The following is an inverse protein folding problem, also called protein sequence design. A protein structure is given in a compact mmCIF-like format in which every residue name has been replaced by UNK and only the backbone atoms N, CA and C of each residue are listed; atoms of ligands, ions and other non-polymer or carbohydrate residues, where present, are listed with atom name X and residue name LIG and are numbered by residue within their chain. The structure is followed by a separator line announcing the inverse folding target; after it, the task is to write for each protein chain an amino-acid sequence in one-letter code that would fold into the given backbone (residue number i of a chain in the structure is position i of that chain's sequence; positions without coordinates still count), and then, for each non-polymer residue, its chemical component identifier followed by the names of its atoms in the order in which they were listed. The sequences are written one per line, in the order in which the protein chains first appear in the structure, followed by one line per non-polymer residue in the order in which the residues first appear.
data_IF_854549878730
#
_entry.id   IF_854549878730
#
_cell.length_a   1.000
_cell.length_b   1.000
_cell.length_c   1.000
_cell.angle_alpha   90.00
_cell.angle_beta   90.00
_cell.angle_gamma   90.00
#
_symmetry.space_group_name_H-M   'P 1'
#
loop_
_entity.id
_entity.type
_entity.pdbx_description
1 polymer ?
#
# COMPACT_ATOMS: atom_id res chain seq x y z
N UNK A 1 12.99 10.88 14.13
CA UNK A 1 13.58 9.20 13.64
C UNK A 1 11.48 8.40 13.63
N UNK A 2 11.65 7.86 12.82
CA UNK A 2 10.08 7.05 12.08
C UNK A 2 10.41 5.58 12.26
N UNK A 3 9.40 4.90 13.57
CA UNK A 3 9.29 3.42 13.73
C UNK A 3 8.02 3.31 12.90
N UNK A 4 8.62 1.76 11.77
CA UNK A 4 7.96 1.75 10.75
C UNK A 4 7.04 0.16 11.09
N UNK A 5 6.13 -0.39 11.40
CA UNK A 5 5.24 -0.93 11.38
C UNK A 5 4.85 -1.52 10.50
N UNK A 6 5.49 -2.89 9.77
CA UNK A 6 5.82 -3.59 8.44
C UNK A 6 5.64 -4.80 8.26
N UNK A 7 4.77 -5.00 7.01
CA UNK A 7 5.29 -6.59 6.60
C UNK A 7 5.24 -6.62 4.90
N UNK A 8 5.95 -7.41 4.41
CA UNK A 8 5.85 -7.11 2.72
C UNK A 8 4.71 -7.39 2.03
N UNK A 9 3.77 -6.40 2.72
CA UNK A 9 2.75 -6.44 1.34
C UNK A 9 2.38 -5.17 0.56
N UNK A 10 1.69 -4.83 -0.44
CA UNK A 10 1.87 -3.54 -1.34
C UNK A 10 1.38 -2.65 -0.31
N UNK A 11 0.61 -2.57 1.09
CA UNK A 11 0.69 -1.41 1.51
C UNK A 11 1.82 -0.70 2.56
N UNK A 12 2.67 -2.14 2.75
CA UNK A 12 3.33 -1.74 3.71
C UNK A 12 4.31 -0.78 2.84
N UNK A 13 4.43 -1.52 1.17
CA UNK A 13 5.67 -0.69 -0.03
C UNK A 13 5.55 0.55 -0.02
N UNK A 14 4.28 0.70 0.46
CA UNK A 14 3.61 2.50 -0.17
C UNK A 14 4.70 3.29 0.88
N UNK A 15 5.04 2.96 2.16
CA UNK A 15 5.49 4.03 2.85
C UNK A 15 6.94 3.32 2.95
N UNK A 16 7.71 2.66 2.66
CA UNK A 16 9.22 2.14 2.60
C UNK A 16 9.23 3.14 1.26
N UNK A 17 8.93 2.82 0.26
CA UNK A 17 8.48 3.63 -1.24
C UNK A 17 8.69 5.29 -0.36
N UNK A 18 8.24 5.41 -0.08
CA UNK A 18 7.78 7.30 0.61
C UNK A 18 9.11 7.99 1.55
N UNK A 19 9.30 7.13 2.02
CA UNK A 19 10.32 6.92 3.48
C UNK A 19 11.47 7.04 2.53
N UNK A 20 11.87 5.83 1.43
CA UNK A 20 13.14 6.15 0.83
C UNK A 20 13.61 7.13 -0.11
N UNK A 21 12.06 7.80 -0.39
CA UNK A 21 11.84 9.22 -1.53
C UNK A 21 11.98 10.60 -0.75
N UNK A 22 11.91 10.65 0.36
CA UNK A 22 11.84 11.60 1.34
C UNK A 22 13.28 11.72 1.94
N UNK A 23 14.04 10.65 1.85
CA UNK A 23 15.36 10.57 3.16
C UNK A 23 14.99 10.33 3.84
N UNK A 24 13.88 9.75 4.75
CA UNK A 24 13.87 9.65 5.74
C UNK A 24 14.26 8.74 6.96
N UNK A 25 14.70 9.11 8.03
CA UNK A 25 15.58 8.06 8.59
C UNK A 25 14.53 7.22 9.54
N UNK A 26 14.18 6.12 9.54
CA UNK A 26 13.58 4.68 9.69
C UNK A 26 13.87 3.78 10.28
N UNK A 27 12.67 3.32 11.16
CA UNK A 27 13.14 1.66 11.70
C UNK A 27 12.18 1.01 11.27
N UNK A 28 12.28 0.00 10.34
CA UNK A 28 11.42 -1.16 10.37
C UNK A 28 11.21 -2.15 11.85
N UNK A 29 10.08 -2.42 12.40
CA UNK A 29 9.67 -3.54 13.42
C UNK A 29 8.56 -4.40 12.43
N UNK A 30 9.38 -5.26 12.30
CA UNK A 30 8.23 -6.39 11.32
C UNK A 30 7.14 -6.25 12.50
N UNK A 31 6.26 -6.73 11.89
CA UNK A 31 4.89 -7.50 12.15
C UNK A 31 4.71 -8.32 11.35
N UNK A 32 4.49 -9.84 11.99
CA UNK A 32 4.89 -11.02 10.94
C UNK A 32 3.08 -10.94 10.98
N UNK A 33 2.17 -11.11 10.03
CA UNK A 33 0.88 -10.43 10.23
C UNK A 33 0.46 -12.38 9.64
N UNK A 34 1.28 -13.23 9.29
CA UNK A 34 0.76 -14.61 9.13
C UNK A 34 1.36 -15.65 10.29
N UNK A 35 1.28 -15.05 11.74
CA UNK A 35 1.77 -15.50 13.16
C UNK A 35 0.30 -14.79 13.65
N UNK A 36 0.12 -13.62 13.45
CA UNK A 36 -0.93 -12.30 14.21
C UNK A 36 -0.68 -11.73 14.67
N UNK A 37 0.69 -11.07 14.70
CA UNK A 37 1.22 -9.98 15.34
C UNK A 37 0.54 -9.10 15.44
N UNK A 38 -0.12 -9.00 14.49
CA UNK A 38 -1.20 -7.29 14.35
C UNK A 38 -1.98 -7.42 15.65
N UNK A 39 -2.41 -8.65 16.80
CA UNK A 39 -3.12 -8.77 17.63
C UNK A 39 -2.53 -8.88 18.90
N UNK A 40 -1.44 -8.10 19.07
CA UNK A 40 -0.39 -7.74 19.92
C UNK A 40 -0.80 -6.57 20.15
N UNK A 41 -1.28 -6.77 22.13
CA UNK A 41 -1.48 -5.64 22.57
C UNK A 41 -0.89 -4.24 22.81
N UNK A 42 0.39 -4.39 22.83
CA UNK A 42 1.16 -3.31 22.24
C UNK A 42 1.10 -2.52 20.63
N UNK A 43 0.80 -3.34 19.88
CA UNK A 43 0.57 -3.24 18.26
C UNK A 43 -0.93 -2.55 18.05
N UNK A 44 -1.71 -2.92 19.31
CA UNK A 44 -3.16 -2.93 19.20
C UNK A 44 -3.29 -0.95 19.64
N UNK A 45 -2.22 -0.74 20.60
CA UNK A 45 -2.52 0.38 20.87
C UNK A 45 -2.15 1.70 19.93
N UNK A 46 -1.22 0.92 18.75
CA UNK A 46 -0.55 1.95 17.46
C UNK A 46 -1.63 1.74 16.60
N UNK A 47 -2.24 0.61 16.21
CA UNK A 47 -2.98 0.52 15.17
C UNK A 47 -4.05 -0.44 15.72
N UNK A 48 -5.42 -0.20 16.40
CA UNK A 48 -6.53 -0.20 16.84
C UNK A 48 -7.38 -1.25 15.72
N UNK A 49 -7.09 -0.94 14.30
CA UNK A 49 -7.85 -1.72 13.24
C UNK A 49 -6.61 -2.89 12.79
N UNK A 50 -5.99 -3.56 13.89
CA UNK A 50 -5.19 -4.93 13.31
C UNK A 50 -4.27 -4.86 12.50
N UNK A 51 -4.26 -3.95 11.56
CA UNK A 51 -3.68 -3.80 10.12
C UNK A 51 -2.65 -3.07 10.54
N UNK A 52 -1.60 -3.34 9.63
CA UNK A 52 -0.20 -2.97 9.23
C UNK A 52 -0.37 -2.38 7.81
N UNK A 53 0.22 -1.21 7.04
CA UNK A 53 1.45 -0.73 8.23
C UNK A 53 1.12 0.88 9.20
N UNK A 54 1.50 0.84 9.82
CA UNK A 54 1.73 1.89 10.92
C UNK A 54 2.78 2.19 11.43
N UNK A 55 2.91 3.62 11.58
CA UNK A 55 4.06 4.32 12.37
C UNK A 55 3.95 4.90 13.66
N UNK A 56 5.32 5.51 13.95
CA UNK A 56 5.05 6.23 15.06
C UNK A 56 6.21 7.05 15.00
N UNK A 57 5.92 8.55 14.62
CA UNK A 57 7.10 9.64 14.85
C UNK A 57 7.29 10.18 15.78
N UNK A 58 8.40 10.20 16.01
CA UNK A 58 9.34 10.76 17.70
C UNK A 58 9.79 12.06 17.36
N UNK A 59 9.43 12.35 16.42
CA UNK A 59 9.88 14.00 16.34
C UNK A 59 8.96 14.42 15.42
N UNK A 60 7.52 14.92 15.47
CA UNK A 60 6.53 15.39 15.26
C UNK A 60 6.62 16.81 15.03
N UNK A 61 6.50 17.73 13.73
CA UNK A 61 6.45 19.05 13.35
C UNK A 61 5.51 19.65 14.31
N UNK A 62 6.47 20.77 14.73
CA UNK A 62 5.67 21.29 16.28
C UNK A 62 6.18 20.76 17.46
N UNK A 63 6.91 19.88 17.83
CA UNK A 63 7.26 19.09 19.06
C UNK A 63 6.28 18.64 19.56
N UNK A 64 6.45 18.00 20.59
CA UNK A 64 5.76 17.04 21.51
C UNK A 64 5.80 15.88 21.63
N UNK A 65 4.86 14.96 22.09
CA UNK A 65 5.03 13.58 22.51
C UNK A 65 4.45 12.65 20.94
N UNK A 66 5.22 11.75 20.74
CA UNK A 66 5.48 10.74 19.65
C UNK A 66 3.96 10.58 19.30
N UNK A 67 4.03 10.88 17.57
CA UNK A 67 2.37 10.44 16.96
C UNK A 67 2.17 9.26 16.17
N UNK A 68 1.56 8.25 17.19
CA UNK A 68 1.14 6.99 15.99
C UNK A 68 0.19 7.38 14.74
N UNK A 69 0.26 6.68 13.73
CA UNK A 69 -0.51 6.94 12.83
C UNK A 69 -0.72 5.35 11.87
N UNK A 70 -1.94 5.09 11.72
CA UNK A 70 -2.29 3.79 10.68
C UNK A 70 -2.88 4.06 9.67
N UNK A 71 -3.03 3.37 8.47
CA UNK A 71 -4.09 3.54 7.69
C UNK A 71 -2.86 4.17 6.55
N UNK A 72 -2.58 3.13 5.35
CA UNK A 72 -1.37 3.68 4.62
C UNK A 72 -1.79 5.29 4.07
N UNK A 73 -2.43 5.55 3.55
CA UNK A 73 -3.23 6.94 2.79
C UNK A 73 -3.22 8.06 3.92
N UNK A 74 -3.08 7.90 5.39
CA UNK A 74 -3.60 8.31 6.40
C UNK A 74 -1.95 8.93 6.50
N UNK A 75 -1.26 7.69 6.31
CA UNK A 75 0.60 8.16 6.91
C UNK A 75 1.41 8.63 5.71
N UNK A 76 0.75 8.58 4.48
CA UNK A 76 1.10 9.05 2.82
C UNK A 76 1.06 10.17 3.20
N UNK A 77 0.10 11.04 3.68
CA UNK A 77 -0.70 12.17 3.82
C UNK A 77 0.35 12.95 4.75
N UNK A 78 0.26 12.46 5.83
CA UNK A 78 1.11 12.54 6.98
C UNK A 78 2.25 13.54 7.31
N UNK A 79 3.06 12.53 6.24
CA UNK A 79 4.58 12.39 5.69
C UNK A 79 4.51 13.43 4.68
N UNK A 80 4.28 14.04 3.41
CA UNK A 80 3.63 14.50 2.72
C UNK A 80 3.89 15.76 2.90
N UNK A 81 3.06 15.95 4.55
CA UNK A 81 3.10 17.21 5.02
C UNK A 81 3.93 17.42 5.67
N UNK A 82 4.71 17.12 6.73
CA UNK A 82 5.55 16.71 7.67
C UNK A 82 6.88 17.56 6.63
N UNK A 83 7.32 16.87 5.50
CA UNK A 83 7.78 17.02 5.25
C UNK A 83 7.95 17.97 3.90
N UNK A 84 7.13 18.74 3.68
CA UNK A 84 6.29 19.52 1.92
C UNK A 84 6.96 18.59 0.98
N UNK A 85 6.90 17.49 0.69
CA UNK A 85 7.39 17.19 -0.56
C UNK A 85 5.77 16.03 -1.05
N UNK A 86 5.92 15.57 -2.56
CA UNK A 86 5.36 14.79 -2.83
C UNK A 86 3.91 14.82 -3.10
N UNK A 87 3.56 16.05 -2.52
CA UNK A 87 1.86 17.05 -2.79
C UNK A 87 2.15 18.14 -2.89
N UNK A 88 1.52 19.08 -3.81
CA UNK A 88 1.51 20.11 -3.95
C UNK A 88 0.47 21.13 -3.24
N UNK A 89 1.16 22.46 -2.62
CA UNK A 89 0.73 22.97 -1.57
C UNK A 89 -0.48 23.68 -2.12
N UNK A 90 -0.67 24.36 -3.10
CA UNK A 90 -1.64 24.98 -3.87
C UNK A 90 -2.89 24.42 -3.84
N UNK A 91 -4.00 24.48 -3.50
CA UNK A 91 -5.36 23.81 -3.82
C UNK A 91 -5.65 22.76 -4.84
N UNK A 92 -5.37 22.96 -5.68
CA UNK A 92 -5.93 22.44 -7.37
C UNK A 92 -5.15 21.36 -7.33
N UNK A 93 -3.51 21.32 -7.36
CA UNK A 93 -2.65 20.75 -7.76
C UNK A 93 -3.38 19.55 -5.96
N UNK A 94 -3.30 20.17 -5.39
CA UNK A 94 -3.91 19.34 -3.99
C UNK A 94 -4.71 19.03 -4.14
N UNK A 95 -6.12 18.78 -4.54
CA UNK A 95 -7.55 18.30 -4.86
C UNK A 95 -6.96 17.09 -5.44
N UNK A 96 -6.21 17.30 -6.62
CA UNK A 96 -5.53 16.34 -7.82
C UNK A 96 -4.86 14.97 -7.42
N UNK A 97 -4.13 15.47 -6.28
CA UNK A 97 -3.40 14.36 -5.49
C UNK A 97 -3.72 13.30 -4.69
N UNK A 98 -5.16 13.96 -3.96
CA UNK A 98 -6.13 13.54 -3.04
C UNK A 98 -6.98 12.70 -3.49
N UNK A 99 -7.24 13.16 -4.65
CA UNK A 99 -8.74 12.54 -5.77
C UNK A 99 -8.07 11.23 -5.57
N UNK A 100 -7.09 10.50 -6.25
CA UNK A 100 -6.54 9.72 -6.45
C UNK A 100 -5.87 9.02 -5.85
N UNK A 101 -5.25 9.57 -4.71
CA UNK A 101 -5.09 8.99 -3.32
C UNK A 101 -6.06 7.81 -2.54
N UNK A 102 -7.54 8.66 -2.87
CA UNK A 102 -8.54 8.26 -1.80
C UNK A 102 -8.71 7.30 -3.08
N UNK A 103 -9.29 7.59 -4.36
CA UNK A 103 -9.24 6.35 -5.40
C UNK A 103 -8.73 4.94 -5.26
N UNK A 104 -7.16 5.28 -5.01
CA UNK A 104 -6.40 3.95 -4.40
C UNK A 104 -6.86 3.74 -3.10
N UNK A 105 -6.98 4.40 -2.37
CA UNK A 105 -7.67 3.60 -1.06
C UNK A 105 -8.99 3.18 -0.53
N UNK A 106 -10.05 3.68 -1.96
CA UNK A 106 -11.29 3.55 -2.02
C UNK A 106 -11.30 2.43 -3.02
N UNK A 107 -10.64 2.01 -4.09
CA UNK A 107 -10.60 1.32 -5.47
C UNK A 107 -10.14 0.40 -5.49
N UNK A 108 -8.75 0.91 -6.26
CA UNK A 108 -7.53 -0.05 -6.55
C UNK A 108 -7.29 -1.39 -5.06
N UNK A 109 -6.83 -0.68 -4.51
CA UNK A 109 -6.71 -0.99 -3.46
C UNK A 109 -7.58 -2.75 -2.57
N UNK A 110 -8.97 -2.06 -2.13
CA UNK A 110 -10.11 -3.33 -1.87
C UNK A 110 -9.82 -3.98 -3.06
N UNK A 111 -10.16 -3.98 -4.50
CA UNK A 111 -10.53 -4.37 -5.32
C UNK A 111 -9.53 -5.77 -5.79
N UNK A 112 -8.38 -5.17 -5.99
CA UNK A 112 -7.67 -6.19 -6.17
C UNK A 112 -6.97 -6.80 -5.23
N UNK A 113 -7.46 -6.77 -3.86
CA UNK A 113 -7.05 -7.44 -2.45
C UNK A 113 -8.33 -8.92 -2.32
N UNK A 114 -9.62 -8.24 -2.69
CA UNK A 114 -10.64 -9.54 -3.00
C UNK A 114 -10.12 -9.99 -3.90
N UNK A 115 -9.78 -9.49 -5.87
CA UNK A 115 -9.25 -10.17 -6.57
C UNK A 115 -7.82 -11.37 -6.18
N UNK A 116 -7.23 -10.97 -5.33
CA UNK A 116 -6.04 -11.85 -4.64
C UNK A 116 -6.94 -13.21 -3.39
N UNK A 117 -7.75 -12.76 -2.62
CA UNK A 117 -8.74 -13.57 -2.17
C UNK A 117 -8.81 -14.45 -2.53
N UNK A 118 -10.06 -14.00 -3.54
CA UNK A 118 -10.74 -15.37 -4.21
C UNK A 118 -9.65 -16.10 -5.48
N UNK A 119 -8.84 -15.56 -6.33
CA UNK A 119 -7.87 -16.40 -6.97
C UNK A 119 -7.21 -17.09 -6.47
N UNK A 120 -6.58 -16.60 -5.20
CA UNK A 120 -5.72 -17.50 -5.01
C UNK A 120 -5.92 -17.84 -3.34
N UNK A 121 -6.08 -17.34 -2.39
CA UNK A 121 -6.08 -17.86 -1.06
C UNK A 121 -7.63 -18.71 -0.90
N UNK A 122 -8.65 -17.94 -1.44
CA UNK A 122 -10.02 -18.64 -0.84
C UNK A 122 -9.96 -20.07 -0.98
N UNK A 123 -10.22 -21.47 0.16
CA UNK A 123 -10.22 -22.66 0.11
C UNK A 123 -11.30 -23.15 -1.01
N UNK A 124 -12.13 -22.73 -1.42
CA UNK A 124 -13.07 -22.85 -2.66
C UNK A 124 -12.75 -22.17 -3.65
N UNK A 125 -12.82 -22.73 -4.91
CA UNK A 125 -12.80 -21.73 -6.30
C UNK A 125 -13.97 -21.24 -6.60
N UNK A 126 -14.83 -19.82 -6.50
CA UNK A 126 -15.71 -19.73 -7.00
C UNK A 126 -15.88 -18.94 -8.12
N UNK A 127 -16.04 -19.01 -9.12
CA UNK A 127 -15.77 -18.66 -10.38
C UNK A 127 -16.57 -17.15 -10.94
N UNK A 128 -18.00 -17.36 -10.19
CA UNK A 128 -18.32 -16.19 -10.10
C UNK A 128 -17.87 -14.50 -9.48
N UNK A 129 -17.22 -15.15 -8.04
CA UNK A 129 -16.00 -14.05 -7.74
C UNK A 129 -14.82 -13.64 -7.95
N UNK A 130 -14.37 -15.01 -8.07
CA UNK A 130 -13.07 -14.99 -9.54
C UNK A 130 -13.24 -13.76 -10.45
N UNK A 131 -13.99 -13.99 -11.39
CA UNK A 131 -14.23 -13.31 -12.88
C UNK A 131 -15.09 -11.79 -11.61
N UNK A 132 -15.61 -11.82 -11.41
CA UNK A 132 -15.66 -10.08 -11.01
C UNK A 132 -15.25 -9.32 -10.22
N UNK A 133 -13.77 -9.70 -9.46
CA UNK A 133 -12.81 -9.16 -9.11
C UNK A 133 -11.80 -8.98 -10.00
N UNK A 134 -11.47 -10.33 -11.29
CA UNK A 134 -10.50 -10.01 -11.91
C UNK A 134 -10.74 -9.00 -13.16
N UNK A 135 -12.14 -8.44 -13.23
CA UNK A 135 -12.77 -7.77 -14.31
C UNK A 135 -12.89 -6.31 -13.60
N UNK A 136 -13.51 -6.36 -12.46
CA UNK A 136 -13.03 -5.24 -11.66
C UNK A 136 -11.36 -5.07 -11.50
N UNK A 137 -10.73 -5.29 -11.20
CA UNK A 137 -9.40 -4.84 -11.63
C UNK A 137 -8.60 -4.50 -13.32
N UNK A 138 -8.88 -5.20 -14.22
CA UNK A 138 -9.06 -5.04 -15.22
C UNK A 138 -9.39 -3.68 -15.53
N UNK A 139 -10.70 -2.91 -14.92
CA UNK A 139 -11.35 -2.06 -15.10
C UNK A 139 -11.02 -0.97 -14.23
N UNK A 140 -9.91 -0.91 -13.26
CA UNK A 140 -9.58 0.16 -12.30
C UNK A 140 -7.92 0.35 -13.25
N UNK A 141 -7.39 -0.84 -13.84
CA UNK A 141 -5.83 -0.83 -14.68
C UNK A 141 -6.22 -0.05 -15.74
N UNK A 142 -7.20 0.13 -16.29
CA UNK A 142 -7.80 0.72 -17.69
C UNK A 142 -8.52 2.23 -17.40
N UNK A 143 -8.61 2.36 -15.66
CA UNK A 143 -8.98 4.04 -15.57
C UNK A 143 -7.63 4.47 -15.25
N UNK A 144 -6.65 4.24 -14.98
CA UNK A 144 -5.39 4.37 -14.52
C UNK A 144 -4.71 4.53 -16.07
N UNK A 145 -4.87 3.60 -16.61
CA UNK A 145 -3.97 3.75 -18.31
C UNK A 145 -4.84 4.73 -19.21
N UNK A 146 -5.90 5.41 -19.04
CA UNK A 146 -6.61 6.12 -19.54
C UNK A 146 -6.03 7.64 -19.05
N UNK A 147 -5.83 7.50 -17.49
CA UNK A 147 -5.72 8.79 -16.77
C UNK A 147 -4.05 9.11 -17.01
N UNK A 148 -3.16 8.28 -17.56
CA UNK A 148 -1.71 8.30 -17.77
C UNK A 148 -1.58 8.29 -19.06
N UNK A 149 -2.28 8.14 -20.16
CA UNK A 149 -2.00 8.57 -21.51
C UNK A 149 -1.53 9.91 -22.13
N UNK A 150 -1.72 11.17 -21.22
CA UNK A 150 -1.07 12.45 -21.66
C UNK A 150 -0.82 12.92 -20.42
N UNK A 151 0.21 11.77 -19.71
CA UNK A 151 0.83 12.15 -17.91
C UNK A 151 1.95 11.24 -17.96
N UNK A 152 2.85 12.06 -17.21
CA UNK A 152 4.30 11.15 -16.57
C UNK A 152 3.57 10.32 -15.55
N UNK A 153 2.80 10.94 -14.67
CA UNK A 153 2.65 10.78 -13.37
C UNK A 153 0.70 10.74 -13.20
N UNK A 154 0.24 9.86 -12.21
CA UNK A 154 -1.62 10.26 -11.92
C UNK A 154 -1.94 11.45 -11.88
N UNK A 155 -0.48 12.13 -11.03
CA UNK A 155 -1.31 14.10 -10.37
C UNK A 155 -0.78 15.01 -11.18
N UNK A 156 0.05 14.72 -12.51
CA UNK A 156 0.57 15.35 -13.07
C UNK A 156 2.33 15.22 -12.37
N UNK A 157 2.98 15.81 -11.47
CA UNK A 157 4.27 15.34 -10.65
C UNK A 157 3.87 14.23 -10.22
N UNK A 158 5.16 13.24 -9.72
CA UNK A 158 5.54 12.28 -9.33
C UNK A 158 4.65 12.79 -7.67
N UNK A 159 3.92 11.93 -7.27
CA UNK A 159 3.24 11.97 -5.56
C UNK A 159 3.03 10.95 -5.03
N UNK A 160 2.00 11.41 -3.96
CA UNK A 160 1.92 10.12 -3.34
C UNK A 160 0.86 9.47 -3.41
N UNK A 161 0.30 9.62 -4.72
CA UNK A 161 -0.69 9.28 -5.56
C UNK A 161 -0.46 8.08 -6.43
N UNK A 162 1.00 7.88 -6.78
CA UNK A 162 1.19 7.32 -7.51
C UNK A 162 2.35 6.39 -6.26
N UNK A 163 2.76 6.54 -5.49
CA UNK A 163 3.49 5.53 -4.35
C UNK A 163 2.54 4.95 -4.09
N UNK A 164 0.91 4.81 -3.55
CA UNK A 164 -0.26 4.31 -3.04
C UNK A 164 -0.58 3.42 -4.27
N UNK A 165 -0.36 3.67 -5.75
CA UNK A 165 -0.97 3.19 -6.52
C UNK A 165 0.22 2.10 -7.00
N UNK A 166 1.26 2.11 -7.02
CA UNK A 166 2.34 1.33 -7.71
C UNK A 166 2.84 0.10 -6.79
N UNK A 167 2.74 -0.11 -5.65
CA UNK A 167 2.58 -1.64 -5.15
C UNK A 167 1.28 -2.22 -5.23
N UNK A 168 0.23 -1.66 -5.63
CA UNK A 168 -0.88 -2.84 -6.10
C UNK A 168 -1.01 -3.05 -7.29
N UNK A 169 -0.31 -2.61 -8.36
CA UNK A 169 0.12 -2.78 -9.59
C UNK A 169 1.34 -3.77 -9.89
N UNK A 170 2.45 -4.10 -9.26
CA UNK A 170 3.75 -4.65 -9.12
C UNK A 170 3.02 -6.87 -8.91
N UNK A 171 1.88 -6.88 -8.36
CA UNK A 171 1.32 -7.99 -8.63
C UNK A 171 0.58 -8.16 -9.70
N UNK A 172 0.64 -7.69 -10.85
CA UNK A 172 -0.61 -8.29 -12.10
C UNK A 172 -0.33 -9.16 -12.39
N UNK A 173 0.58 -9.98 -12.64
CA UNK A 173 0.61 -11.43 -13.18
C UNK A 173 -0.36 -12.40 -11.92
N UNK A 174 -0.27 -11.92 -10.73
CA UNK A 174 -1.23 -12.77 -10.00
C UNK A 174 -2.50 -12.26 -9.67
N UNK A 175 -2.87 -10.81 -10.25
CA UNK A 175 -3.99 -10.32 -10.43
C UNK A 175 -4.87 -11.12 -11.92
N UNK A 176 -4.61 -11.49 -12.45
CA UNK A 176 -4.79 -12.56 -13.78
C UNK A 176 -4.85 -10.95 -15.23
N UNK A 177 -3.75 -10.05 -14.85
CA UNK A 177 -3.67 -8.70 -15.63
C UNK A 177 -2.60 -8.86 -16.65
N UNK A 178 -2.71 -8.54 -17.31
CA UNK A 178 -1.91 -8.07 -19.03
C UNK A 178 -1.11 -6.80 -18.73
N UNK A 179 -0.04 -6.50 -18.57
CA UNK A 179 -0.01 -4.94 -18.68
C UNK A 179 0.30 -4.53 -20.15
N UNK A 180 0.93 -5.17 -21.32
CA UNK A 180 0.60 -5.13 -22.70
C UNK A 180 -0.24 -4.23 -22.97
N UNK A 181 -1.95 -5.14 -22.26
CA UNK A 181 -3.14 -4.23 -22.39
C UNK A 181 -3.21 -2.47 -21.94
N UNK A 182 -2.82 -2.18 -21.18
CA UNK A 182 -2.67 -1.58 -20.78
C UNK A 182 -0.98 -0.12 -20.75
N UNK A 183 -0.94 0.28 -22.18
CA UNK A 183 0.32 0.68 -22.44
C UNK A 183 1.02 2.00 -21.57
N UNK A 184 0.06 2.85 -21.33
CA UNK A 184 0.31 3.82 -20.11
C UNK A 184 0.67 3.41 -19.35
N UNK A 185 -0.12 2.88 -18.52
CA UNK A 185 0.43 2.14 -17.21
C UNK A 185 1.33 1.15 -17.11
N UNK A 186 1.81 0.78 -18.33
CA UNK A 186 2.92 0.03 -18.49
C UNK A 186 4.27 0.64 -18.21
N UNK A 187 4.15 1.65 -19.19
CA UNK A 187 5.25 2.80 -19.05
C UNK A 187 5.64 3.49 -17.69
N UNK A 188 4.61 4.19 -17.09
CA UNK A 188 4.42 4.54 -15.84
C UNK A 188 4.91 3.60 -14.92
N UNK A 189 4.47 2.32 -15.07
CA UNK A 189 4.85 1.03 -13.74
C UNK A 189 6.61 1.17 -13.75
N UNK A 190 7.42 1.09 -15.42
CA UNK A 190 8.55 1.07 -15.53
C UNK A 190 9.46 2.12 -14.70
N UNK A 191 8.78 3.32 -15.25
CA UNK A 191 9.05 4.65 -15.23
C UNK A 191 9.21 4.69 -13.15
N UNK A 192 8.42 4.04 -12.84
CA UNK A 192 8.39 3.81 -10.94
C UNK A 192 9.73 3.10 -10.59
N UNK A 193 9.66 1.77 -11.29
CA UNK A 193 10.40 0.74 -11.17
C UNK A 193 11.57 0.87 -10.94
N UNK A 194 12.10 2.19 -12.17
CA UNK A 194 13.67 2.30 -12.66
C UNK A 194 14.14 3.46 -11.41
N UNK A 195 13.29 3.75 -10.22
CA UNK A 195 13.37 5.27 -9.14
C UNK A 195 14.63 4.06 -8.13
N UNK A 196 15.59 4.75 -7.87
CA UNK A 196 16.40 4.36 -7.04
C UNK A 196 16.05 4.07 -5.96
N UNK A 197 15.43 5.29 -5.49
CA UNK A 197 14.47 5.01 -4.03
C UNK A 197 13.48 3.76 -3.57
N UNK A 198 12.19 3.09 -5.04
CA UNK A 198 11.90 2.46 -5.43
C UNK A 198 12.80 1.20 -4.87
N UNK A 199 13.71 1.09 -6.18
CA UNK A 199 14.39 0.10 -5.52
C UNK A 199 15.07 -0.24 -4.37
N UNK A 200 15.60 0.46 -3.20
CA UNK A 200 16.01 0.22 -1.84
C UNK A 200 14.96 0.02 -1.26
N UNK A 201 13.55 0.35 -2.00
CA UNK A 201 12.69 0.23 -0.78
C UNK A 201 12.10 -1.35 -0.80
N UNK A 202 12.41 -1.92 -2.03
CA UNK A 202 11.93 -3.21 -2.40
C UNK A 202 13.01 -4.36 -1.57
N UNK A 203 14.40 -3.79 -1.89
CA UNK A 203 15.56 -4.36 -1.16
C UNK A 203 15.41 -4.83 0.22
N UNK A 204 15.03 -3.25 1.11
CA UNK A 204 14.45 -3.36 2.47
C UNK A 204 13.45 -4.42 2.51
N UNK A 205 12.50 -5.07 2.01
CA UNK A 205 11.63 -6.05 2.00
C UNK A 205 12.32 -7.18 1.87
N UNK A 206 13.13 -7.45 1.48
CA UNK A 206 13.75 -8.77 1.13
C UNK A 206 14.45 -9.42 2.52
N UNK A 207 15.27 -8.52 3.25
CA UNK A 207 15.88 -8.14 4.60
C UNK A 207 14.90 -8.74 5.41
N UNK A 208 13.53 -8.20 5.56
CA UNK A 208 12.32 -8.53 6.57
C UNK A 208 11.75 -9.96 6.65
N UNK A 209 11.41 -10.60 5.68
CA UNK A 209 10.88 -11.74 5.44
C UNK A 209 11.12 -12.13 3.77
N UNK A 210 11.87 -13.40 4.15
CA UNK A 210 12.36 -14.31 3.43
C UNK A 210 11.15 -15.66 3.07
N UNK A 211 10.20 -15.86 3.32
CA UNK A 211 8.79 -16.73 2.90
C UNK A 211 8.34 -16.34 3.04
N UNK A 212 7.04 -17.31 1.73
CA UNK A 212 5.82 -16.20 1.47
C UNK A 212 4.77 -16.07 2.60
N UNK A 213 4.24 -14.79 2.40
CA UNK A 213 3.35 -14.15 3.19
C UNK A 213 2.35 -14.62 3.57
N UNK A 214 1.63 -15.80 2.57
CA UNK A 214 -0.07 -16.71 2.89
C UNK A 214 0.51 -18.11 2.75
N UNK A 215 1.02 -19.46 4.07
CA UNK A 215 0.86 -20.12 4.29
C UNK A 215 -0.25 -20.19 4.85
N UNK A 216 -0.68 -21.83 4.03
CA UNK A 216 -1.83 -22.10 4.91
C UNK A 216 -2.47 -22.51 6.45
N UNK A 217 -1.23 -21.93 7.48
CA UNK A 217 -1.24 -21.30 8.73
C UNK A 217 -2.00 -20.28 8.68
N UNK A 218 -0.98 -19.12 7.95
CA UNK A 218 -1.36 -17.62 8.28
C UNK A 218 -2.85 -17.79 7.09
N UNK A 219 -3.34 -18.26 6.46
CA UNK A 219 -4.57 -17.93 5.89
C UNK A 219 -5.55 -18.35 7.20
N UNK A 220 -5.54 -19.08 7.78
CA UNK A 220 -6.61 -19.40 9.33
C UNK A 220 -6.51 -17.92 10.08
N UNK A 221 -5.03 -17.64 10.48
CA UNK A 221 -5.09 -15.92 11.09
C UNK A 221 -5.77 -14.93 10.38
N UNK A 222 -5.22 -14.71 9.03
CA UNK A 222 -5.49 -14.10 8.02
C UNK A 222 -7.31 -13.92 7.56
N UNK A 223 -7.77 -14.63 7.64
CA UNK A 223 -9.35 -14.51 6.88
C UNK A 223 -10.21 -15.25 8.01
N UNK A 224 -9.56 -15.64 8.72
CA UNK A 224 -10.82 -16.25 10.36
C UNK A 224 -11.08 -14.56 10.85
N UNK A 225 -10.90 -13.76 10.72
CA UNK A 225 -11.49 -12.69 11.73
C UNK A 225 -12.67 -12.11 11.58
N UNK A 226 -12.95 -11.56 12.75
CA UNK A 226 -14.50 -10.87 12.83
C UNK A 226 -14.69 -10.12 14.00
N UNK A 227 -16.10 -9.76 14.31
CA UNK A 227 -16.38 -9.00 14.95
C UNK A 227 -16.11 -9.15 16.70
N UNK A 228 -15.61 -10.25 17.24
CA UNK A 228 -15.11 -10.76 17.99
C UNK A 228 -13.07 -10.44 18.11
N UNK A 229 -12.53 -10.35 17.24
CA UNK A 229 -11.02 -10.00 16.76
C UNK A 229 -11.04 -8.40 16.98
N UNK A 230 -11.54 -7.86 17.31
CA UNK A 230 -11.83 -6.15 18.16
C UNK A 230 -11.96 -6.40 19.19
N UNK A 231 -12.73 -7.38 20.08
CA UNK A 231 -13.15 -7.04 21.11
C UNK A 231 -11.80 -7.51 22.28
N UNK A 232 -11.04 -8.30 21.91
CA UNK A 232 -10.19 -8.50 22.81
C UNK A 232 -8.68 -7.23 22.78
#
# INVERSE_FOLDING_TARGET
MIDLYYWTTPNGHKITVFLEEAGLDYRIIPVDIGKGDQFKPDFLKISPNNRMPAIVDHDPAGGGAPISVFESGAILLYLAEKTGKFIPADIRGRVEVLQWLFWQMGGLGPMAGQNHHFALYAPEKIPYAINRYVKETSRLYAVLDKRLSERDFVAGDYSIADMAAYPWIVPWERQGQILDDTPNLKRWFEAIKARPAVQRAYARAEAVNTQPVVSEEAKKVLFGQDAGTVKQ
#
